data_IF_379307556602
#
_entry.id   IF_379307556602
#
_cell.length_a   1.000
_cell.length_b   1.000
_cell.length_c   1.000
_cell.angle_alpha   90.00
_cell.angle_beta   90.00
_cell.angle_gamma   90.00
#
_symmetry.space_group_name_H-M   'P 1'
#
loop_
_entity.id
_entity.type
_entity.pdbx_description
1 polymer ?
#
# COMPACT_ATOMS: atom_id res chain seq x y z
N UNK A 1 21.32 9.39 7.93
CA UNK A 1 20.10 9.30 7.03
C UNK A 1 19.72 8.71 8.07
N UNK A 2 19.98 7.28 9.19
CA UNK A 2 19.36 6.51 10.19
C UNK A 2 18.58 7.58 11.20
N UNK A 3 19.29 8.73 11.63
CA UNK A 3 18.83 9.35 12.22
C UNK A 3 17.50 9.68 12.57
N UNK A 4 17.14 10.11 11.29
CA UNK A 4 16.05 11.60 10.83
C UNK A 4 14.73 10.53 10.79
N UNK A 5 14.64 8.91 10.26
CA UNK A 5 14.23 8.51 9.64
C UNK A 5 13.63 7.55 11.20
N UNK A 6 14.53 7.32 11.99
CA UNK A 6 14.63 6.73 13.42
C UNK A 6 13.60 7.75 14.03
N UNK A 7 13.84 9.50 14.23
CA UNK A 7 13.01 10.43 14.29
C UNK A 7 11.50 10.30 14.42
N UNK A 8 11.29 9.66 12.55
CA UNK A 8 9.52 9.82 12.16
C UNK A 8 9.13 8.82 13.11
N UNK A 9 9.53 7.19 13.26
CA UNK A 9 9.67 6.47 13.67
C UNK A 9 9.47 6.64 15.12
N UNK A 10 9.72 7.30 15.42
CA UNK A 10 9.36 7.33 16.98
C UNK A 10 7.80 8.51 17.34
N UNK A 11 7.94 9.26 16.21
CA UNK A 11 6.88 10.15 16.53
C UNK A 11 5.63 9.14 15.81
N UNK A 12 5.74 8.55 14.77
CA UNK A 12 4.69 7.27 13.98
C UNK A 12 4.21 6.80 15.71
N UNK A 13 5.21 5.97 16.64
CA UNK A 13 4.83 4.87 17.51
C UNK A 13 4.17 6.06 18.72
N UNK A 14 4.71 7.58 18.98
CA UNK A 14 4.09 8.34 20.15
C UNK A 14 2.46 8.32 19.81
N UNK A 15 2.59 8.19 18.46
CA UNK A 15 1.27 9.44 18.07
C UNK A 15 0.29 7.69 18.19
N UNK A 16 0.58 6.62 17.65
CA UNK A 16 -0.16 4.87 17.67
C UNK A 16 -0.57 4.85 19.21
N UNK A 17 0.62 5.30 19.78
CA UNK A 17 0.26 5.05 21.65
C UNK A 17 -0.66 6.38 22.16
N UNK A 18 -1.17 7.25 21.40
CA UNK A 18 -1.44 8.29 21.59
C UNK A 18 -0.93 9.22 22.60
N UNK A 19 0.57 9.07 22.90
CA UNK A 19 1.23 10.01 23.71
C UNK A 19 0.94 11.21 22.99
N UNK A 20 1.22 11.66 21.53
CA UNK A 20 0.79 12.49 21.39
C UNK A 20 -0.50 12.71 20.31
N UNK A 21 -1.06 13.50 19.67
CA UNK A 21 -1.65 13.77 19.00
C UNK A 21 -1.70 14.29 17.64
N UNK A 22 -2.27 14.31 17.02
CA UNK A 22 -1.78 14.75 15.31
C UNK A 22 -1.65 16.24 15.16
N UNK A 23 -2.36 17.21 16.38
CA UNK A 23 -2.27 18.42 16.48
C UNK A 23 -0.87 18.82 16.94
N UNK A 24 -0.43 18.16 17.68
CA UNK A 24 1.37 18.42 18.41
C UNK A 24 2.33 18.20 17.23
N UNK A 25 1.91 17.40 16.06
CA UNK A 25 2.98 17.09 15.02
C UNK A 25 2.85 18.61 14.46
N UNK A 26 1.40 19.06 13.87
CA UNK A 26 1.02 19.57 13.03
C UNK A 26 1.93 20.71 13.48
N UNK A 27 1.90 21.58 15.05
CA UNK A 27 2.32 22.30 15.40
C UNK A 27 3.76 22.43 15.38
N UNK A 28 4.39 21.10 16.03
CA UNK A 28 6.00 20.79 15.78
C UNK A 28 6.35 21.50 14.48
N UNK A 29 5.84 21.07 13.38
CA UNK A 29 6.59 21.42 11.78
C UNK A 29 5.66 22.69 11.12
N UNK A 30 5.00 23.50 11.90
CA UNK A 30 4.09 24.47 11.49
C UNK A 30 5.40 25.75 12.08
N UNK A 31 6.26 25.27 12.83
CA UNK A 31 7.12 26.46 13.81
C UNK A 31 8.42 25.82 12.64
N UNK A 32 8.67 24.88 12.23
CA UNK A 32 9.84 24.69 11.53
C UNK A 32 9.47 25.43 9.84
N UNK A 33 8.42 24.96 9.57
CA UNK A 33 8.17 25.92 8.51
C UNK A 33 8.01 27.07 7.71
N UNK A 34 7.45 27.88 9.49
CA UNK A 34 7.55 29.19 8.89
C UNK A 34 9.21 30.05 8.66
N UNK A 35 10.21 29.06 9.20
CA UNK A 35 11.35 29.52 8.97
C UNK A 35 12.18 28.86 7.83
N UNK A 36 11.33 27.87 6.75
CA UNK A 36 12.02 27.09 5.83
C UNK A 36 12.47 27.67 4.46
N UNK A 37 12.09 28.80 4.66
CA UNK A 37 12.50 30.14 3.34
C UNK A 37 14.29 30.48 4.01
N UNK A 38 14.67 30.45 5.07
CA UNK A 38 15.62 30.92 5.63
C UNK A 38 16.45 29.25 5.31
N UNK A 39 16.18 28.68 6.25
CA UNK A 39 16.63 27.07 6.28
C UNK A 39 17.22 26.93 5.10
N UNK A 40 16.41 26.95 3.95
CA UNK A 40 16.74 26.21 2.60
C UNK A 40 17.87 26.60 2.34
N UNK A 41 18.21 28.19 2.63
CA UNK A 41 19.55 29.11 2.06
C UNK A 41 20.60 27.90 2.38
N UNK A 42 20.93 27.73 3.87
CA UNK A 42 21.82 26.90 4.57
C UNK A 42 21.77 25.40 4.41
N UNK A 43 20.58 24.77 4.37
CA UNK A 43 20.55 23.33 4.20
C UNK A 43 19.56 23.02 2.81
N UNK A 44 20.22 23.07 1.98
CA UNK A 44 19.63 23.28 0.12
C UNK A 44 18.70 21.98 -0.12
N UNK A 45 19.06 20.82 1.18
CA UNK A 45 18.23 19.45 0.76
C UNK A 45 17.27 19.30 2.02
N UNK A 46 16.82 20.27 2.65
CA UNK A 46 15.75 20.75 3.64
C UNK A 46 14.85 19.58 3.45
N UNK A 47 13.98 19.59 2.08
CA UNK A 47 12.60 18.64 1.91
C UNK A 47 12.85 17.51 1.97
N UNK A 48 14.08 17.12 1.23
CA UNK A 48 14.30 15.14 1.09
C UNK A 48 14.80 15.21 3.02
N UNK A 49 15.59 16.07 4.13
CA UNK A 49 15.53 15.67 4.82
C UNK A 49 14.34 15.69 6.04
N UNK A 50 13.45 16.66 6.01
CA UNK A 50 11.80 16.82 6.37
C UNK A 50 11.08 15.34 5.72
N UNK A 51 11.38 14.92 5.08
CA UNK A 51 11.02 13.74 4.18
C UNK A 51 11.09 12.83 4.99
N UNK A 52 12.28 12.48 5.42
CA UNK A 52 12.83 11.03 5.65
C UNK A 52 12.01 11.62 7.61
N UNK A 53 11.94 12.28 7.99
CA UNK A 53 11.40 11.86 9.33
C UNK A 53 9.56 12.17 9.15
N UNK A 54 8.98 12.49 8.06
CA UNK A 54 7.72 12.16 8.09
C UNK A 54 7.11 11.41 7.34
N UNK A 55 7.52 11.00 6.49
CA UNK A 55 7.40 9.36 5.54
C UNK A 55 7.20 8.36 6.73
N UNK A 56 7.76 8.53 7.65
CA UNK A 56 6.79 6.86 8.54
C UNK A 56 5.80 7.06 9.18
N UNK A 57 5.38 8.39 9.61
CA UNK A 57 3.98 8.83 10.10
C UNK A 57 2.89 8.20 9.07
N UNK A 58 2.81 7.96 7.97
CA UNK A 58 1.79 7.51 7.20
C UNK A 58 1.69 6.10 7.05
N UNK A 59 2.71 5.43 7.75
CA UNK A 59 3.15 3.80 7.73
C UNK A 59 1.66 3.39 8.83
N UNK A 60 0.85 2.12 8.45
CA UNK A 60 0.11 1.50 9.19
C UNK A 60 -0.81 2.04 9.06
N UNK A 61 -1.27 3.15 8.36
CA UNK A 61 -2.36 4.35 8.86
C UNK A 61 -2.56 4.92 9.75
N UNK A 62 -1.39 4.91 10.60
CA UNK A 62 -1.63 6.10 11.99
C UNK A 62 -2.19 7.32 11.52
N UNK A 63 -1.54 7.95 10.24
CA UNK A 63 -2.01 9.02 10.11
C UNK A 63 -2.54 8.77 8.88
N UNK A 64 -3.46 9.64 8.07
CA UNK A 64 -4.28 9.72 6.65
C UNK A 64 -2.96 11.05 5.64
N UNK A 65 -3.00 10.21 4.38
CA UNK A 65 -2.45 11.27 4.20
C UNK A 65 -2.69 12.73 3.64
N UNK A 66 -4.00 12.93 3.89
CA UNK A 66 -5.31 14.38 3.63
C UNK A 66 -3.86 14.98 4.73
N UNK A 67 -3.07 14.47 5.98
CA UNK A 67 -2.30 15.41 7.01
C UNK A 67 -1.08 16.21 6.04
N UNK A 68 -0.65 15.60 4.92
CA UNK A 68 0.41 16.62 4.53
C UNK A 68 -0.19 17.78 3.75
N UNK A 69 -1.41 18.01 3.06
CA UNK A 69 -2.40 19.21 3.08
C UNK A 69 -1.88 20.27 4.43
N UNK A 70 -2.25 19.52 5.37
CA UNK A 70 -2.21 20.55 6.85
C UNK A 70 -1.01 20.79 6.84
N UNK A 71 -0.41 20.27 7.05
CA UNK A 71 1.20 20.66 7.20
C UNK A 71 2.13 21.24 6.24
N UNK A 72 1.61 21.43 4.99
CA UNK A 72 2.30 22.19 4.14
C UNK A 72 1.59 23.61 3.77
N UNK A 73 0.67 23.60 5.01
CA UNK A 73 -0.52 24.85 5.05
C UNK A 73 0.01 26.46 5.02
N UNK A 74 1.16 26.42 5.81
CA UNK A 74 2.33 27.65 5.97
C UNK A 74 2.93 27.56 5.01
N UNK A 75 3.82 27.25 4.17
CA UNK A 75 4.28 27.07 3.51
C UNK A 75 3.85 28.03 1.91
N UNK A 76 4.37 28.24 1.11
CA UNK A 76 4.11 29.12 -0.21
C UNK A 76 3.71 27.89 -0.93
N UNK A 77 3.10 28.27 -2.35
CA UNK A 77 2.99 26.99 -2.93
C UNK A 77 4.27 26.24 -3.81
N UNK A 78 5.07 26.78 -4.34
CA UNK A 78 6.21 26.45 -4.34
C UNK A 78 6.89 25.75 -3.80
N UNK A 79 6.88 26.10 -2.36
CA UNK A 79 7.70 25.33 -0.94
C UNK A 79 6.71 24.01 -0.87
N UNK A 80 5.43 24.31 -0.75
CA UNK A 80 4.84 22.80 0.10
C UNK A 80 4.80 22.43 -1.56
N UNK A 81 4.72 22.12 -2.75
CA UNK A 81 5.40 21.40 -3.73
C UNK A 81 6.32 20.62 -3.95
N UNK A 82 7.04 21.27 -3.47
CA UNK A 82 8.79 20.72 -3.42
C UNK A 82 8.78 19.94 -2.03
N UNK A 83 8.02 19.89 -0.83
CA UNK A 83 8.17 19.58 0.15
C UNK A 83 6.95 18.23 0.18
N UNK A 84 6.00 18.20 -0.35
CA UNK A 84 5.20 17.10 -0.99
C UNK A 84 5.87 16.07 -2.15
N UNK A 85 6.67 16.46 -3.01
CA UNK A 85 7.12 15.87 -3.92
C UNK A 85 8.52 15.07 -3.14
N UNK A 86 9.19 15.38 -1.84
CA UNK A 86 10.44 14.64 -1.41
C UNK A 86 9.21 13.69 -0.55
N UNK A 87 8.27 14.46 0.44
CA UNK A 87 7.56 12.94 0.48
C UNK A 87 7.55 11.95 0.13
N UNK A 88 6.55 12.54 -1.24
CA UNK A 88 5.81 11.40 -2.31
C UNK A 88 7.13 10.30 -2.82
N UNK A 89 8.78 11.04 -3.07
CA UNK A 89 9.80 10.06 -2.81
C UNK A 89 9.97 9.41 -1.95
N UNK A 90 10.22 9.65 -1.39
CA UNK A 90 10.70 9.22 -0.14
C UNK A 90 9.75 7.70 0.26
N UNK A 91 8.62 7.82 0.30
CA UNK A 91 7.71 6.31 0.32
C UNK A 91 8.42 5.94 -0.75
N UNK A 92 8.38 5.73 -2.49
CA UNK A 92 8.92 5.03 -3.37
C UNK A 92 10.49 4.91 -3.14
N UNK A 93 11.16 5.56 -2.42
CA UNK A 93 12.51 4.66 -2.15
C UNK A 93 12.97 3.84 -0.67
N UNK A 94 11.68 3.89 -0.08
CA UNK A 94 11.41 3.45 1.47
C UNK A 94 10.78 1.53 0.99
N UNK A 95 9.70 2.00 0.47
CA UNK A 95 8.94 1.23 0.34
C UNK A 95 8.74 0.30 -1.39
N UNK A 96 8.97 1.19 -2.42
CA UNK A 96 8.83 0.68 -3.56
C UNK A 96 7.69 1.82 -4.18
N UNK A 97 7.66 1.52 -5.33
CA UNK A 97 6.10 2.03 -6.45
C UNK A 97 5.00 1.35 -5.52
N UNK A 98 5.07 0.31 -5.59
CA UNK A 98 3.58 -0.57 -5.17
C UNK A 98 3.50 -0.63 -3.24
N UNK A 99 4.20 -0.08 -2.86
CA UNK A 99 4.22 0.00 -1.46
C UNK A 99 3.59 1.86 -1.26
N UNK A 100 3.95 2.61 -2.09
CA UNK A 100 3.60 3.93 -2.30
C UNK A 100 2.16 3.76 -3.00
N UNK A 101 2.30 3.01 -3.91
CA UNK A 101 0.71 3.18 -4.42
C UNK A 101 -0.55 2.85 -3.47
N UNK A 102 -0.25 1.51 -2.61
CA UNK A 102 -1.06 1.01 -0.97
C UNK A 102 -1.26 2.16 -0.55
N UNK A 103 0.09 3.02 -0.10
CA UNK A 103 -0.53 4.55 0.77
C UNK A 103 -1.62 5.32 0.40
N UNK A 104 -1.10 5.70 -1.06
CA UNK A 104 -2.21 6.76 -1.80
C UNK A 104 -3.57 5.61 -1.56
N UNK A 105 -3.72 4.41 -1.82
CA UNK A 105 -5.20 3.89 -2.42
C UNK A 105 -6.01 3.98 -0.99
N UNK A 106 -5.11 3.14 0.48
CA UNK A 106 -5.67 3.08 2.02
C UNK A 106 -5.87 4.41 2.25
N UNK A 107 -4.92 5.30 2.17
CA UNK A 107 -5.68 6.91 2.44
C UNK A 107 -6.95 7.29 1.83
N UNK A 108 -7.41 6.69 0.44
CA UNK A 108 -8.49 7.56 -0.43
C UNK A 108 -8.56 9.08 -0.08
N UNK A 109 -7.31 9.48 -0.79
CA UNK A 109 -7.16 10.83 -1.17
C UNK A 109 -6.58 11.31 -2.42
N UNK A 110 -7.71 11.75 -3.36
CA UNK A 110 -6.55 12.78 -4.41
C UNK A 110 -5.43 13.03 -4.34
N UNK A 111 -4.62 12.96 -5.15
CA UNK A 111 -3.37 13.72 -5.73
C UNK A 111 -3.73 15.72 -5.26
N UNK A 112 -4.87 16.11 -5.71
CA UNK A 112 -5.39 16.92 -6.19
C UNK A 112 -5.48 17.85 -4.65
N UNK A 113 -6.25 17.10 -3.46
CA UNK A 113 -6.29 17.34 -2.18
C UNK A 113 -5.35 17.37 -1.36
N UNK A 114 -3.77 16.63 -2.16
CA UNK A 114 -2.54 17.19 -1.02
C UNK A 114 -2.14 18.14 -1.81
N UNK A 115 -1.70 18.43 -2.98
CA UNK A 115 -1.32 19.67 -3.81
C UNK A 115 -1.77 21.04 -3.70
N UNK A 116 -0.94 21.73 -3.26
CA UNK A 116 -1.39 23.35 -3.74
C UNK A 116 -2.46 23.38 -4.07
N UNK A 117 -3.44 24.46 -4.32
CA UNK A 117 -4.51 24.48 -5.48
C UNK A 117 -3.93 25.62 -6.47
N UNK A 118 -3.10 25.85 -6.67
CA UNK A 118 -1.96 26.42 -7.91
C UNK A 118 -1.22 25.46 -9.24
N UNK A 119 -1.09 23.99 -8.40
CA UNK A 119 -0.28 23.49 -8.75
C UNK A 119 -0.77 22.33 -9.81
N UNK A 120 -0.47 22.16 -10.98
CA UNK A 120 -1.28 21.39 -11.82
C UNK A 120 -1.17 19.76 -11.49
N UNK A 121 -1.67 18.70 -11.24
CA UNK A 121 -1.30 17.24 -11.16
C UNK A 121 -0.37 16.95 -11.86
N UNK A 122 -0.72 17.00 -13.16
CA UNK A 122 -0.40 16.72 -14.67
C UNK A 122 1.31 17.18 -14.46
N UNK A 123 1.34 18.33 -14.96
CA UNK A 123 2.50 19.12 -14.50
C UNK A 123 3.61 18.90 -13.58
N UNK A 124 2.75 18.70 -12.41
CA UNK A 124 3.87 18.30 -11.16
C UNK A 124 4.30 16.48 -11.28
N UNK A 125 3.47 16.04 -11.70
CA UNK A 125 4.04 14.39 -12.34
C UNK A 125 4.81 14.26 -13.44
N UNK A 126 4.87 15.42 -14.45
CA UNK A 126 5.95 15.09 -15.33
C UNK A 126 6.86 15.87 -15.04
N UNK A 127 6.97 16.57 -13.88
CA UNK A 127 8.29 16.99 -13.30
C UNK A 127 8.78 16.48 -12.43
N UNK A 128 8.11 15.00 -12.01
CA UNK A 128 8.64 14.26 -11.38
C UNK A 128 8.34 12.79 -11.59
N UNK A 129 9.23 11.99 -12.86
CA UNK A 129 8.85 11.23 -13.46
C UNK A 129 8.80 9.87 -12.53
N UNK A 130 9.70 9.95 -11.73
CA UNK A 130 9.56 8.77 -10.47
C UNK A 130 8.06 8.48 -9.81
N UNK A 131 7.31 9.41 -9.92
CA UNK A 131 5.98 9.06 -9.46
C UNK A 131 4.48 9.43 -10.80
N UNK A 132 5.17 9.32 -11.60
CA UNK A 132 4.13 8.83 -12.96
C UNK A 132 2.96 7.70 -12.51
N UNK A 133 3.51 6.61 -11.66
CA UNK A 133 2.33 5.62 -11.64
C UNK A 133 1.04 6.70 -10.85
N UNK A 134 1.63 7.62 -9.71
CA UNK A 134 0.32 8.00 -9.00
C UNK A 134 -0.41 8.56 -10.43
N UNK A 135 -0.32 9.03 -11.51
CA UNK A 135 -1.34 9.28 -12.59
C UNK A 135 -2.60 8.48 -12.83
N UNK A 136 -2.87 7.21 -12.71
CA UNK A 136 -3.54 6.33 -12.96
C UNK A 136 -4.12 6.34 -11.77
N UNK A 137 -3.65 6.16 -10.69
CA UNK A 137 -4.18 5.91 -9.20
C UNK A 137 -4.81 7.63 -9.35
N UNK A 138 -4.63 8.71 -9.39
CA UNK A 138 -5.16 10.01 -8.53
C UNK A 138 -6.56 9.78 -9.40
N UNK A 139 -5.97 9.59 -11.03
CA UNK A 139 -7.54 9.00 -12.21
C UNK A 139 -8.56 8.09 -11.34
N UNK A 140 -8.43 7.34 -10.83
CA UNK A 140 -8.69 6.22 -9.98
C UNK A 140 -9.84 6.91 -8.83
N UNK A 141 -9.06 7.35 -7.94
CA UNK A 141 -9.49 8.41 -6.69
C UNK A 141 -10.53 9.23 -7.15
N UNK A 142 -10.54 10.17 -8.21
CA UNK A 142 -11.29 10.88 -8.82
C UNK A 142 -12.82 10.73 -9.33
N UNK A 143 -12.72 9.40 -9.47
CA UNK A 143 -14.20 9.08 -10.00
C UNK A 143 -15.18 8.88 -9.63
N UNK A 144 -16.42 9.09 -9.81
CA UNK A 144 -17.37 9.34 -8.64
C UNK A 144 -17.93 7.92 -8.79
N UNK A 145 -17.90 7.28 -9.59
CA UNK A 145 -17.82 5.98 -9.76
C UNK A 145 -17.10 4.79 -9.53
N UNK A 146 -17.25 4.06 -8.47
CA UNK A 146 -16.04 2.77 -8.32
C UNK A 146 -15.50 1.83 -10.07
N UNK A 147 -14.87 2.09 -10.13
CA UNK A 147 -14.69 1.32 -11.62
C UNK A 147 -14.33 -0.29 -10.94
N UNK A 148 -14.78 -1.05 -11.78
CA UNK A 148 -14.25 -2.50 -10.96
C UNK A 148 -13.16 -2.75 -10.77
N UNK A 149 -12.38 -2.10 -11.10
CA UNK A 149 -10.41 -2.33 -10.69
C UNK A 149 -10.71 -1.53 -9.43
N UNK A 150 -11.38 -0.46 -9.36
CA UNK A 150 -11.08 0.13 -7.97
C UNK A 150 -11.99 -0.82 -7.09
N UNK A 151 -12.64 -0.97 -6.99
CA UNK A 151 -12.83 -2.08 -5.57
C UNK A 151 -12.44 -3.15 -5.29
N UNK A 152 -11.95 -3.51 -6.67
CA UNK A 152 -10.83 -4.92 -6.56
C UNK A 152 -9.38 -4.52 -6.12
N UNK A 153 -8.88 -3.67 -6.39
CA UNK A 153 -7.80 -2.78 -5.97
C UNK A 153 -7.74 -2.63 -4.40
N UNK A 154 -8.62 -1.47 -4.02
CA UNK A 154 -9.47 -1.23 -2.60
C UNK A 154 -9.49 -2.16 -1.98
N UNK A 155 -10.90 -3.31 -2.16
CA UNK A 155 -10.72 -4.52 -1.06
C UNK A 155 -9.72 -5.51 -1.42
N UNK A 156 -8.67 -5.53 -2.15
CA UNK A 156 -7.32 -6.29 -2.16
C UNK A 156 -6.36 -5.65 -0.87
N UNK A 157 -6.48 -4.59 -0.70
CA UNK A 157 -5.49 -3.57 0.23
C UNK A 157 -6.31 -3.55 1.83
N UNK A 158 -7.54 -3.80 1.17
CA UNK A 158 -7.95 -3.69 3.11
C UNK A 158 -8.00 -4.88 3.25
N UNK A 159 -8.45 -6.03 2.21
CA UNK A 159 -8.44 -7.59 3.35
C UNK A 159 -6.94 -7.98 3.84
N UNK A 160 -5.75 -7.16 2.70
CA UNK A 160 -4.28 -7.68 3.12
C UNK A 160 -4.59 -7.44 4.64
N UNK A 161 -4.76 -5.89 4.67
CA UNK A 161 -4.60 -5.23 6.02
C UNK A 161 -5.43 -6.50 7.18
N UNK A 162 -6.61 -6.69 7.33
CA UNK A 162 -7.76 -6.82 7.84
C UNK A 162 -6.73 -8.27 8.24
N UNK A 163 -6.07 -9.51 7.19
CA UNK A 163 -5.51 -10.14 7.55
C UNK A 163 -4.33 -10.55 8.49
N UNK A 164 -3.44 -9.26 8.35
CA UNK A 164 -2.67 -8.79 8.82
C UNK A 164 -2.26 -8.57 10.06
N UNK A 165 -3.66 -7.50 10.66
CA UNK A 165 -3.75 -7.27 11.99
C UNK A 165 -4.45 -7.62 12.74
N UNK A 166 -4.93 -8.62 12.44
CA UNK A 166 -5.61 -9.75 13.56
C UNK A 166 -5.26 -11.26 13.94
N UNK A 167 -5.01 -10.95 15.16
CA UNK A 167 -4.13 -12.42 15.19
C UNK A 167 -5.09 -13.38 16.32
N UNK A 168 -6.29 -13.75 15.31
CA UNK A 168 -7.18 -14.75 15.79
C UNK A 168 -8.07 -14.88 14.99
N UNK A 169 -8.04 -14.67 13.64
CA UNK A 169 -9.49 -14.33 12.57
C UNK A 169 -10.07 -15.99 12.58
N UNK A 170 -11.22 -16.62 12.53
CA UNK A 170 -11.43 -17.70 11.51
C UNK A 170 -11.96 -17.10 10.53
N UNK A 171 -12.26 -18.61 9.70
CA UNK A 171 -12.29 -18.22 8.13
C UNK A 171 -13.85 -17.70 7.69
N UNK A 172 -14.43 -18.05 9.12
CA UNK A 172 -16.31 -17.38 8.71
C UNK A 172 -15.92 -16.34 8.67
N UNK A 173 -15.37 -15.59 9.93
CA UNK A 173 -15.02 -14.40 9.81
C UNK A 173 -14.61 -13.74 8.78
N UNK A 174 -13.34 -13.95 8.08
CA UNK A 174 -13.26 -13.63 7.01
C UNK A 174 -13.98 -13.19 5.60
N UNK A 175 -14.54 -14.79 5.69
CA UNK A 175 -15.93 -14.81 4.33
C UNK A 175 -16.87 -13.93 4.89
N UNK A 176 -17.50 -13.77 5.55
CA UNK A 176 -18.48 -12.38 6.22
C UNK A 176 -17.63 -11.06 6.41
N UNK A 177 -16.96 -10.58 6.50
CA UNK A 177 -16.26 -9.53 6.29
C UNK A 177 -15.69 -8.90 4.87
N UNK A 178 -15.44 -10.10 3.79
CA UNK A 178 -15.52 -10.12 2.02
C UNK A 178 -16.80 -9.85 1.80
N UNK A 179 -18.04 -10.83 1.89
CA UNK A 179 -19.23 -10.39 1.89
C UNK A 179 -20.28 -9.19 1.91
N UNK A 180 -19.58 -8.74 2.78
CA UNK A 180 -20.10 -6.94 3.57
C UNK A 180 -19.65 -5.81 2.84
N UNK A 181 -18.07 -6.44 2.10
CA UNK A 181 -17.14 -4.91 1.86
C UNK A 181 -16.90 -5.05 0.53
N UNK A 182 -16.91 -6.11 -0.25
CA UNK A 182 -16.99 -6.12 -1.36
C UNK A 182 -18.21 -6.70 -2.07
N UNK A 183 -18.87 -5.19 -3.14
CA UNK A 183 -20.51 -5.04 -3.70
C UNK A 183 -20.43 -5.60 -5.02
N UNK A 184 -19.38 -6.37 -5.53
CA UNK A 184 -19.03 -6.08 -7.30
C UNK A 184 -19.42 -8.28 -7.23
N UNK A 185 -19.31 -8.52 -8.74
CA UNK A 185 -19.70 -10.04 -8.57
C UNK A 185 -18.46 -10.61 -8.48
N UNK A 186 -18.19 -11.97 -8.27
CA UNK A 186 -17.00 -12.49 -8.30
C UNK A 186 -16.85 -13.37 -9.54
N UNK A 187 -16.29 -12.29 -9.96
CA UNK A 187 -15.42 -12.17 -11.29
C UNK A 187 -13.48 -12.55 -11.50
N UNK A 188 -12.82 -12.91 -12.75
CA UNK A 188 -11.85 -13.12 -12.67
C UNK A 188 -10.72 -12.09 -11.60
N UNK A 189 -11.47 -10.81 -11.79
CA UNK A 189 -10.72 -9.95 -11.12
C UNK A 189 -10.76 -9.73 -9.70
N UNK A 190 -11.75 -10.19 -8.99
CA UNK A 190 -11.96 -10.08 -7.48
C UNK A 190 -11.24 -11.58 -7.40
N UNK A 191 -11.33 -12.75 -8.04
CA UNK A 191 -10.13 -13.82 -7.77
C UNK A 191 -9.08 -13.38 -7.65
N UNK A 192 -8.37 -12.79 -8.65
CA UNK A 192 -6.91 -12.31 -8.83
C UNK A 192 -6.99 -11.31 -7.38
N UNK A 193 -7.80 -10.58 -7.28
CA UNK A 193 -7.51 -9.71 -6.24
C UNK A 193 -7.19 -10.54 -4.46
N UNK A 194 -8.68 -11.24 -4.53
CA UNK A 194 -8.50 -12.08 -3.25
C UNK A 194 -7.29 -12.78 -2.74
N UNK A 195 -6.66 -13.91 -3.80
CA UNK A 195 -5.42 -14.48 -3.89
C UNK A 195 -4.40 -13.44 -3.65
N UNK A 196 -4.16 -12.62 -4.42
CA UNK A 196 -3.03 -11.79 -4.07
C UNK A 196 -3.47 -10.65 -2.27
N UNK A 197 -4.18 -10.78 -1.88
CA UNK A 197 -4.37 -10.03 -0.73
C UNK A 197 -3.76 -11.30 0.07
N UNK A 198 -4.26 -12.29 0.32
CA UNK A 198 -4.42 -13.38 1.23
C UNK A 198 -2.28 -13.94 1.04
N UNK A 199 -2.06 -13.80 -0.36
CA UNK A 199 -0.29 -14.40 -0.07
C UNK A 199 0.15 -13.35 0.25
N UNK A 200 0.32 -11.99 -0.29
CA UNK A 200 0.72 -10.91 0.22
C UNK A 200 0.63 -10.85 2.06
N UNK A 201 -0.62 -11.13 2.44
CA UNK A 201 -0.81 -11.14 3.83
C UNK A 201 0.08 -12.09 4.54
N UNK A 202 0.75 -13.28 4.01
CA UNK A 202 1.57 -14.69 4.38
C UNK A 202 2.93 -13.90 4.01
N UNK A 203 3.53 -13.02 3.63
CA UNK A 203 4.67 -13.18 2.87
C UNK A 203 5.54 -11.76 4.15
N UNK A 204 6.91 -12.20 4.45
CA UNK A 204 7.30 -10.96 5.50
C UNK A 204 8.71 -11.18 4.13
N UNK A 205 9.16 -9.74 4.47
CA UNK A 205 10.20 -8.97 3.99
C UNK A 205 9.96 -8.23 2.84
N UNK A 206 10.91 -7.66 2.38
CA UNK A 206 10.68 -6.79 1.17
C UNK A 206 11.83 -7.16 -0.03
N UNK A 207 11.55 -7.33 -1.71
CA UNK A 207 11.90 -7.84 -3.00
C UNK A 207 12.54 -9.11 -2.69
N UNK A 208 13.91 -9.10 -3.42
CA UNK A 208 14.35 -10.27 -2.79
C UNK A 208 14.20 -11.17 -1.73
N UNK A 209 14.49 -10.29 -0.67
CA UNK A 209 14.30 -11.04 1.07
C UNK A 209 13.13 -11.63 1.45
N UNK A 210 12.34 -11.87 0.19
CA UNK A 210 10.91 -12.23 0.56
C UNK A 210 10.90 -13.54 0.82
N UNK A 211 10.19 -13.73 2.31
CA UNK A 211 9.77 -15.13 2.85
C UNK A 211 8.49 -15.76 3.30
N UNK A 212 8.25 -16.76 2.54
CA UNK A 212 6.69 -17.30 2.93
C UNK A 212 6.62 -17.71 4.19
N UNK A 213 5.62 -17.03 5.00
CA UNK A 213 4.93 -17.87 5.78
C UNK A 213 3.84 -18.97 5.87
N UNK A 214 4.89 -19.87 5.84
CA UNK A 214 3.74 -21.12 5.31
C UNK A 214 2.62 -21.31 6.21
N UNK A 215 2.42 -21.22 7.57
CA UNK A 215 1.75 -21.35 8.34
C UNK A 215 0.45 -20.59 8.23
N UNK A 216 0.63 -19.23 8.17
CA UNK A 216 -0.23 -18.34 7.78
C UNK A 216 -1.32 -18.73 6.22
N UNK A 217 -0.19 -19.05 5.47
CA UNK A 217 -0.56 -19.24 4.17
C UNK A 217 -1.99 -20.32 4.36
N UNK A 218 -0.88 -21.62 4.94
CA UNK A 218 -2.21 -22.96 5.02
C UNK A 218 -3.73 -22.24 5.94
N UNK A 219 -3.60 -21.45 7.03
CA UNK A 219 -4.43 -21.26 7.41
C UNK A 219 -5.42 -20.57 6.69
N UNK A 220 -5.21 -19.41 5.26
CA UNK A 220 -5.90 -18.93 4.79
C UNK A 220 -6.40 -19.86 3.64
N UNK A 221 -5.63 -20.82 3.34
CA UNK A 221 -5.85 -21.75 1.75
C UNK A 221 -7.48 -21.98 2.43
N UNK A 222 -8.20 -22.23 3.03
CA UNK A 222 -9.73 -22.16 3.88
C UNK A 222 -10.30 -21.39 3.24
N UNK A 223 -10.16 -20.03 3.52
CA UNK A 223 -10.66 -19.12 2.41
C UNK A 223 -10.62 -18.73 0.99
N UNK A 224 -9.38 -19.31 -0.10
CA UNK A 224 -9.37 -19.20 -1.32
C UNK A 224 -10.23 -20.14 -1.92
N UNK A 225 -10.40 -21.63 -0.70
CA UNK A 225 -11.19 -22.58 -1.24
C UNK A 225 -12.76 -22.37 -1.46
N UNK A 226 -13.14 -21.54 -0.14
CA UNK A 226 -14.24 -21.20 -0.51
C UNK A 226 -14.90 -20.14 -1.92
N UNK A 227 -13.96 -19.78 -2.39
CA UNK A 227 -14.27 -18.85 -3.57
C UNK A 227 -13.51 -19.17 -5.05
N UNK A 228 -12.84 -21.03 -4.86
CA UNK A 228 -12.12 -21.10 -5.99
C UNK A 228 -12.29 -22.31 -6.15
N UNK A 229 -12.36 -23.48 -5.31
CA UNK A 229 -12.43 -24.51 -5.32
C UNK A 229 -13.87 -25.34 -6.23
N UNK A 230 -13.37 -26.17 -7.05
CA UNK A 230 -13.97 -27.33 -7.95
C UNK A 230 -14.15 -26.00 -9.07
N UNK A 231 -13.78 -25.07 -9.43
CA UNK A 231 -14.01 -23.66 -10.50
C UNK A 231 -12.86 -23.97 -11.62
N UNK A 232 -12.46 -24.54 -12.18
CA UNK A 232 -10.93 -24.46 -12.82
C UNK A 232 -10.92 -23.07 -13.90
N UNK A 233 -11.77 -22.55 -14.48
CA UNK A 233 -11.25 -21.13 -14.64
C UNK A 233 -11.27 -20.03 -13.63
N UNK A 234 -11.44 -20.28 -12.27
CA UNK A 234 -10.83 -19.41 -11.02
C UNK A 234 -9.85 -19.99 -10.59
N UNK A 235 -9.21 -21.44 -10.86
CA UNK A 235 -8.00 -22.34 -10.47
C UNK A 235 -7.24 -21.56 -11.49
N UNK A 236 -7.19 -21.55 -12.57
CA UNK A 236 -6.80 -21.11 -12.95
C UNK A 236 -6.28 -19.41 -13.22
N UNK A 237 -7.10 -18.94 -12.83
CA UNK A 237 -6.96 -17.18 -11.97
C UNK A 237 -6.01 -17.13 -11.27
N UNK A 238 -6.22 -18.49 -10.29
CA UNK A 238 -5.62 -18.09 -9.14
C UNK A 238 -3.74 -18.72 -9.24
N UNK A 239 -3.91 -19.19 -10.07
CA UNK A 239 -2.32 -19.15 -11.02
C UNK A 239 -1.33 -17.88 -11.65
N UNK A 240 -2.24 -17.55 -12.18
CA UNK A 240 -2.14 -16.15 -12.68
C UNK A 240 -1.94 -15.22 -12.01
N UNK A 241 -2.71 -15.07 -10.70
CA UNK A 241 -2.54 -13.89 -9.64
C UNK A 241 -0.77 -14.63 -9.13
N UNK A 242 -0.73 -15.37 -8.50
CA UNK A 242 0.54 -16.39 -7.97
C UNK A 242 1.64 -15.53 -8.74
N UNK A 243 1.95 -16.17 -10.48
CA UNK A 243 2.71 -16.08 -10.96
C UNK A 243 2.48 -14.37 -10.87
N UNK A 244 1.62 -13.23 -11.06
CA UNK A 244 1.76 -12.07 -11.40
C UNK A 244 2.57 -11.35 -10.01
N UNK A 245 2.23 -12.01 -8.85
CA UNK A 245 2.70 -11.42 -7.77
C UNK A 245 4.17 -11.29 -7.29
N UNK A 246 4.65 -12.94 -7.84
CA UNK A 246 5.92 -13.34 -7.79
C UNK A 246 6.49 -12.55 -8.88
N UNK A 247 6.52 -12.34 -10.12
CA UNK A 247 7.10 -11.33 -10.86
C UNK A 247 7.02 -10.19 -10.30
N UNK A 248 6.14 -9.27 -9.86
CA UNK A 248 6.58 -8.11 -9.48
C UNK A 248 7.69 -7.97 -8.04
N UNK A 249 7.89 -9.33 -7.38
CA UNK A 249 8.93 -9.31 -6.59
C UNK A 249 10.14 -9.76 -7.28
N UNK A 250 10.64 -9.64 -8.25
CA UNK A 250 11.21 -9.93 -8.95
C UNK A 250 12.29 -11.21 -8.79
N UNK A 251 11.23 -11.95 -8.50
CA UNK A 251 11.56 -13.82 -8.50
C UNK A 251 12.06 -14.20 -7.20
N UNK A 252 12.05 -14.04 -5.57
CA UNK A 252 12.89 -14.55 -4.92
C UNK A 252 12.87 -15.62 -5.12
N UNK A 253 13.71 -16.21 -4.25
CA UNK A 253 14.24 -17.71 -4.38
C UNK A 253 13.11 -18.44 -3.34
N UNK A 254 13.00 -19.67 -4.35
CA UNK A 254 11.63 -21.14 -3.36
C UNK A 254 10.32 -19.99 -3.05
N UNK A 255 10.04 -18.74 -3.14
CA UNK A 255 9.01 -18.16 -2.96
C UNK A 255 7.32 -18.84 -3.76
N UNK A 256 7.61 -18.98 -5.29
CA UNK A 256 6.52 -19.48 -6.30
C UNK A 256 6.40 -21.05 -5.59
N UNK A 257 7.85 -21.59 -5.68
CA UNK A 257 7.55 -23.39 -5.08
C UNK A 257 7.01 -23.20 -3.47
N UNK A 258 7.13 -22.50 -2.45
CA UNK A 258 6.74 -22.88 -1.27
C UNK A 258 5.20 -22.39 -1.41
N UNK A 259 4.58 -21.05 -2.15
CA UNK A 259 2.98 -20.58 -2.22
C UNK A 259 2.69 -22.22 -2.97
N UNK A 260 2.91 -22.55 -4.41
CA UNK A 260 2.33 -23.62 -5.10
C UNK A 260 2.40 -25.06 -3.95
N UNK A 261 3.25 -25.26 -3.32
CA UNK A 261 3.26 -26.66 -2.55
C UNK A 261 2.09 -26.25 -1.58
N UNK A 262 2.02 -25.15 -0.84
CA UNK A 262 1.05 -24.76 0.12
C UNK A 262 -0.03 -24.96 -0.34
N UNK A 263 -0.55 -24.60 -1.50
CA UNK A 263 -1.70 -24.71 -2.36
C UNK A 263 -2.31 -25.75 -2.34
N UNK A 264 -1.20 -27.07 -2.78
CA UNK A 264 -0.98 -28.13 -3.45
C UNK A 264 -1.76 -28.97 -2.03
N UNK A 265 -0.99 -28.93 -1.18
CA UNK A 265 -1.02 -29.35 -0.04
C UNK A 265 -2.06 -29.46 0.94
N UNK A 266 -3.19 -27.97 0.73
CA UNK A 266 -4.06 -27.60 1.24
C UNK A 266 -4.85 -27.90 0.17
N UNK A 267 -5.36 -28.41 -0.64
CA UNK A 267 -5.98 -29.00 -2.08
C UNK A 267 -6.88 -28.01 -2.68
N UNK A 268 -6.26 -26.68 -2.69
CA UNK A 268 -6.84 -25.49 -3.52
C UNK A 268 -7.02 -25.76 -4.98
N UNK A 269 -5.87 -26.33 -5.44
CA UNK A 269 -5.53 -26.25 -7.04
C UNK A 269 -5.77 -28.09 -7.64
N UNK A 270 -6.73 -28.17 -8.38
CA UNK A 270 -6.46 -29.65 -8.50
C UNK A 270 -5.36 -29.88 -9.43
N UNK A 271 -5.22 -31.85 -9.24
CA UNK A 271 -4.15 -31.57 -10.24
C UNK A 271 -3.78 -31.44 -11.74
N UNK A 272 -4.91 -32.08 -12.02
CA UNK A 272 -4.90 -31.70 -13.55
C UNK A 272 -5.30 -30.09 -14.38
N UNK A 273 -5.34 -29.44 -13.42
CA UNK A 273 -5.36 -27.93 -14.03
C UNK A 273 -3.96 -27.11 -13.59
N UNK A 274 -3.00 -28.41 -12.82
CA UNK A 274 -1.85 -27.34 -12.10
C UNK A 274 -0.69 -28.34 -13.51
N UNK A 275 -1.42 -29.23 -14.21
CA UNK A 275 -0.87 -29.77 -15.47
C UNK A 275 -1.19 -28.92 -16.50
N UNK A 276 -1.93 -28.60 -16.78
CA UNK A 276 -2.38 -27.33 -17.75
C UNK A 276 -2.02 -26.42 -18.00
N UNK A 277 -1.32 -25.84 -16.16
CA UNK A 277 -0.48 -24.22 -16.20
C UNK A 277 0.76 -24.34 -17.01
N UNK A 278 0.95 -25.55 -16.70
CA UNK A 278 3.04 -25.82 -17.01
C UNK A 278 3.35 -25.58 -18.30
#
# INVERSE_FOLDING_TARGET
MYKRRATGTLLKEMVKRKLFHSSDILEGFTELFEWAGDFIVDVPKLWEYVAEVVEPLFEDGVINLNFLSQLSSTLNSSMAAHFVAAVLKEFVKEKGVAGAEKIFILSNVPLTSILPSNVDPNAFLTQHKELDFLSKIDSILKSETPSTSQVNISFRYSLEKYLRDATHLTVGEVCSWIQKKYVGEVNHVFIRALVTAVIESSIEGRATDSKLNNSVLKHWTEVLKHYVDNIPDRELQLLYAVQTLVAKRQHPKGLIQGIFETLYDSKVVSEDDFETWV
#
